data_IF_748176618896
#
_entry.id   IF_748176618896
#
_cell.length_a   1.000
_cell.length_b   1.000
_cell.length_c   1.000
_cell.angle_alpha   90.00
_cell.angle_beta   90.00
_cell.angle_gamma   90.00
#
_symmetry.space_group_name_H-M   'P 1'
#
loop_
_entity.id
_entity.type
_entity.pdbx_description
1 polymer ?
#
# COMPACT_ATOMS: atom_id res chain seq x y z
N UNK A 1 -8.11 6.12 -22.24
CA UNK A 1 -6.88 6.95 -21.56
C UNK A 1 -5.97 5.83 -20.57
N UNK A 2 -4.58 5.86 -20.75
CA UNK A 2 -3.88 4.68 -20.99
C UNK A 2 -3.85 4.88 -19.37
N UNK A 3 -4.01 3.79 -18.80
CA UNK A 3 -3.39 3.38 -17.50
C UNK A 3 -2.67 2.18 -17.38
N UNK A 4 -1.34 2.70 -18.35
CA UNK A 4 -0.10 2.30 -18.30
C UNK A 4 0.55 1.96 -16.51
N UNK A 5 0.32 0.92 -16.01
CA UNK A 5 0.95 0.51 -14.76
C UNK A 5 2.49 1.33 -14.78
N UNK A 6 3.54 0.92 -15.47
CA UNK A 6 4.34 1.64 -15.71
C UNK A 6 4.35 3.32 -15.82
N UNK A 7 3.75 3.55 -16.32
CA UNK A 7 3.90 5.55 -16.26
C UNK A 7 3.14 5.72 -15.15
N UNK A 8 2.32 5.13 -14.34
CA UNK A 8 1.60 5.21 -13.25
C UNK A 8 3.19 5.11 -12.03
N UNK A 9 4.09 4.60 -12.24
CA UNK A 9 5.23 4.20 -11.76
C UNK A 9 6.26 5.15 -12.19
N UNK A 10 6.27 5.91 -13.35
CA UNK A 10 6.95 6.91 -13.62
C UNK A 10 6.61 7.57 -12.72
N UNK A 11 6.50 7.96 -11.44
CA UNK A 11 6.21 8.96 -10.71
C UNK A 11 6.75 10.38 -10.66
N UNK A 12 7.52 10.46 -11.98
CA UNK A 12 7.94 11.96 -12.14
C UNK A 12 7.55 12.84 -10.95
N UNK A 13 6.70 13.79 -11.00
CA UNK A 13 5.67 14.45 -10.45
C UNK A 13 5.52 14.24 -8.83
N UNK A 14 5.36 12.80 -8.52
CA UNK A 14 5.20 12.29 -7.48
C UNK A 14 7.18 12.71 -6.58
N UNK A 15 8.15 11.85 -7.50
CA UNK A 15 9.45 12.06 -7.21
C UNK A 15 9.84 13.53 -7.29
N UNK A 16 9.26 14.54 -7.46
CA UNK A 16 9.73 15.66 -7.74
C UNK A 16 9.73 16.37 -6.49
N UNK A 17 7.55 16.11 -5.96
CA UNK A 17 7.10 17.17 -5.04
C UNK A 17 7.86 16.22 -3.71
N UNK A 18 8.11 14.98 -3.53
CA UNK A 18 8.76 14.03 -2.86
C UNK A 18 10.22 14.45 -2.29
N UNK A 19 10.99 14.72 -3.41
CA UNK A 19 11.97 15.50 -3.26
C UNK A 19 12.21 17.10 -2.93
N UNK A 20 10.92 17.77 -3.26
CA UNK A 20 11.35 18.82 -2.84
C UNK A 20 11.00 19.35 -1.02
N UNK A 21 9.69 17.79 -0.50
CA UNK A 21 9.37 17.72 0.40
C UNK A 21 10.53 17.11 1.53
N UNK A 22 11.39 16.27 1.21
CA UNK A 22 12.27 15.58 1.79
C UNK A 22 13.50 16.79 1.84
N UNK A 23 13.73 17.66 1.39
CA UNK A 23 14.68 19.05 1.22
C UNK A 23 14.22 19.44 2.18
N UNK A 24 13.08 19.60 2.97
CA UNK A 24 12.22 20.89 3.72
C UNK A 24 12.23 19.69 4.91
N UNK A 25 11.70 18.70 4.80
CA UNK A 25 12.25 17.69 6.08
C UNK A 25 13.56 17.62 6.63
N UNK A 26 14.60 17.46 5.93
CA UNK A 26 15.93 17.39 6.12
C UNK A 26 16.73 18.59 6.85
N UNK A 27 15.71 19.80 6.36
CA UNK A 27 16.02 21.35 7.27
C UNK A 27 15.55 21.45 8.35
N UNK A 28 14.26 21.03 8.69
CA UNK A 28 13.55 21.40 9.65
C UNK A 28 12.59 20.29 10.86
N UNK A 29 13.08 18.85 10.12
CA UNK A 29 12.49 17.64 11.07
C UNK A 29 13.45 16.71 10.94
N UNK A 30 14.79 16.44 12.14
CA UNK A 30 15.87 15.57 12.18
C UNK A 30 15.36 14.28 12.07
N UNK A 31 14.12 14.29 12.78
CA UNK A 31 13.40 13.07 13.81
C UNK A 31 12.95 12.09 12.41
N UNK A 32 12.80 12.20 11.55
CA UNK A 32 12.24 11.87 9.88
C UNK A 32 13.24 11.20 9.15
N UNK A 33 14.99 11.71 9.74
CA UNK A 33 15.75 10.76 8.65
C UNK A 33 15.37 9.40 8.43
N UNK A 34 14.93 8.84 8.65
CA UNK A 34 14.66 7.26 8.54
C UNK A 34 13.84 7.20 7.77
N UNK A 35 12.91 8.06 7.50
CA UNK A 35 11.39 8.08 6.49
C UNK A 35 11.82 8.83 5.10
N UNK A 36 12.73 9.53 5.49
CA UNK A 36 13.33 10.20 4.10
C UNK A 36 14.33 9.53 3.55
N UNK A 37 15.35 8.58 4.24
CA UNK A 37 16.08 7.59 3.28
C UNK A 37 15.11 6.55 3.05
N UNK A 38 14.28 6.21 3.10
CA UNK A 38 12.96 5.34 2.61
C UNK A 38 12.78 5.76 1.03
N UNK A 39 11.85 6.75 1.16
CA UNK A 39 11.80 7.21 0.17
C UNK A 39 13.34 7.49 -1.26
N UNK A 40 14.38 7.91 -0.56
CA UNK A 40 14.86 8.17 -1.60
C UNK A 40 15.36 6.59 -2.00
N UNK A 41 15.59 5.55 -0.69
CA UNK A 41 15.75 4.25 -1.81
C UNK A 41 14.27 3.44 -2.73
N UNK A 42 13.13 4.17 -2.50
CA UNK A 42 12.23 3.84 -3.36
C UNK A 42 12.51 4.85 -4.25
N UNK A 43 12.91 5.79 -4.92
CA UNK A 43 13.18 6.87 -6.00
C UNK A 43 13.73 5.61 -6.94
N UNK A 44 15.59 5.56 -6.00
CA UNK A 44 16.65 4.47 -6.45
C UNK A 44 15.70 3.46 -7.52
N UNK A 45 14.93 2.50 -6.27
CA UNK A 45 14.83 1.39 -7.08
C UNK A 45 13.52 1.76 -8.46
N UNK A 46 12.52 2.58 -8.18
CA UNK A 46 11.55 3.07 -9.56
C UNK A 46 12.83 3.77 -10.52
N UNK A 47 13.73 4.36 -10.59
CA UNK A 47 14.14 4.65 -11.51
C UNK A 47 15.64 3.50 -12.20
N UNK A 48 15.45 2.24 -11.32
CA UNK A 48 15.65 1.37 -12.23
C UNK A 48 14.88 -0.35 -12.48
N UNK A 49 13.81 0.17 -12.21
CA UNK A 49 12.56 -0.34 -12.71
C UNK A 49 12.19 -1.84 -11.80
N UNK A 50 12.98 -1.63 -10.16
CA UNK A 50 12.91 -2.75 -9.38
C UNK A 50 11.42 -2.91 -9.02
N UNK A 51 11.35 -4.06 -9.13
CA UNK A 51 9.83 -4.75 -8.62
C UNK A 51 9.66 -4.36 -6.93
N UNK A 52 10.39 -4.11 -6.26
CA UNK A 52 11.07 -4.20 -4.95
C UNK A 52 10.37 -3.12 -3.88
N UNK A 53 10.17 -1.93 -5.21
CA UNK A 53 9.78 -0.55 -4.89
C UNK A 53 8.29 -0.77 -4.67
N UNK A 54 7.42 -1.85 -5.03
CA UNK A 54 6.24 -1.95 -4.41
C UNK A 54 6.00 -2.38 -3.54
N UNK A 55 7.18 -2.72 -2.32
CA UNK A 55 7.15 -2.97 -0.82
C UNK A 55 6.69 -1.77 -0.15
N UNK A 56 7.61 -0.71 -0.85
CA UNK A 56 6.99 1.15 -0.20
C UNK A 56 5.64 1.02 -0.48
N UNK A 57 4.95 1.20 -1.64
CA UNK A 57 3.61 1.08 -1.90
C UNK A 57 2.73 0.64 -1.05
N UNK A 58 3.20 -0.99 -0.87
CA UNK A 58 2.05 -1.27 0.20
C UNK A 58 2.30 -0.91 1.97
N UNK A 59 3.46 -0.34 2.22
CA UNK A 59 3.68 0.20 3.44
C UNK A 59 2.91 1.81 3.74
N UNK A 60 2.87 2.66 2.63
CA UNK A 60 2.34 3.62 2.50
C UNK A 60 0.81 3.03 2.46
N UNK A 61 0.61 2.28 1.65
CA UNK A 61 -1.45 1.85 1.73
C UNK A 61 -1.47 1.87 3.47
N UNK A 62 -1.17 0.97 4.23
CA UNK A 62 -1.00 0.18 5.49
C UNK A 62 -1.29 1.47 6.54
N UNK A 63 -0.20 2.45 5.96
CA UNK A 63 -0.44 3.76 7.28
C UNK A 63 -0.79 4.45 6.91
N UNK A 64 -1.24 5.09 5.51
CA UNK A 64 -2.62 5.99 5.32
C UNK A 64 -3.65 5.14 5.80
N UNK A 65 -4.11 3.98 5.60
CA UNK A 65 -5.69 2.85 6.30
C UNK A 65 -5.87 2.97 7.55
N UNK A 66 -4.56 3.10 8.80
CA UNK A 66 -4.77 3.43 9.70
C UNK A 66 -4.63 5.14 10.66
N UNK A 67 -4.56 5.61 9.25
CA UNK A 67 -4.31 7.00 9.65
C UNK A 67 -5.58 7.41 9.52
N UNK A 68 -6.40 6.94 8.25
CA UNK A 68 -8.04 7.02 8.11
C UNK A 68 -8.84 6.63 9.16
N UNK A 69 -8.37 5.21 10.03
CA UNK A 69 -8.91 4.89 10.89
C UNK A 69 -8.75 5.64 11.69
N UNK A 70 -7.65 6.06 12.47
CA UNK A 70 -7.88 6.88 13.37
C UNK A 70 -8.59 8.28 12.95
N UNK A 71 -8.84 8.71 12.34
CA UNK A 71 -9.84 9.86 11.67
C UNK A 71 -11.49 9.83 12.17
N UNK A 72 -11.44 8.08 12.40
CA UNK A 72 -12.78 7.23 11.88
C UNK A 72 -13.54 7.68 10.68
N UNK A 73 -12.87 7.65 9.72
CA UNK A 73 -12.87 7.70 8.09
C UNK A 73 -13.08 6.31 7.68
N UNK A 74 -13.86 5.43 8.18
CA UNK A 74 -13.43 3.74 7.38
C UNK A 74 -13.30 3.58 6.47
N UNK A 75 -14.26 4.21 5.68
CA UNK A 75 -14.59 4.20 3.62
C UNK A 75 -13.13 4.38 3.32
N UNK A 76 -12.16 5.39 3.58
CA UNK A 76 -11.26 5.41 3.36
C UNK A 76 -9.97 4.74 3.91
N UNK A 77 -10.24 4.24 4.79
CA UNK A 77 -9.30 3.16 5.62
C UNK A 77 -9.14 1.72 5.17
N UNK A 78 -10.40 1.16 4.43
CA UNK A 78 -11.04 -0.15 4.37
C UNK A 78 -10.60 -0.47 2.48
N UNK A 79 -10.47 1.39 2.06
CA UNK A 79 -10.18 1.33 0.51
C UNK A 79 -8.49 1.27 0.74
N UNK A 80 -7.92 1.52 1.20
CA UNK A 80 -6.11 1.60 1.20
C UNK A 80 -6.13 0.54 2.20
N UNK A 81 -6.88 -0.22 2.91
CA UNK A 81 -6.09 -1.36 3.62
C UNK A 81 -6.21 -2.91 1.91
N UNK A 82 -7.28 -2.57 1.54
CA UNK A 82 -7.43 -3.25 0.28
C UNK A 82 -6.65 -2.77 -1.18
N UNK A 83 -6.13 -1.72 -1.41
CA UNK A 83 -5.09 -1.32 -2.30
C UNK A 83 -3.67 -1.80 -1.67
N UNK A 84 -3.15 -2.07 0.00
CA UNK A 84 -2.63 -2.43 0.02
C UNK A 84 -2.18 -4.31 -0.13
N UNK A 85 -3.06 -4.83 -0.20
CA UNK A 85 -3.31 -6.88 -0.36
C UNK A 85 -3.32 -6.50 -1.71
N UNK A 86 -3.52 -5.89 -2.63
CA UNK A 86 -3.89 -5.78 -4.19
C UNK A 86 -1.96 -5.59 -4.60
N UNK A 87 -1.52 -4.75 -4.25
CA UNK A 87 -0.09 -4.53 -4.65
C UNK A 87 1.08 -5.42 -4.13
N UNK A 88 0.61 -6.07 -2.87
CA UNK A 88 1.45 -6.81 -2.64
C UNK A 88 1.32 -8.28 -3.15
N UNK A 89 -0.39 -8.56 -3.41
CA UNK A 89 -0.39 -9.65 -4.72
C UNK A 89 0.31 -9.69 -5.97
N UNK A 90 0.45 -8.35 -6.48
CA UNK A 90 0.59 -7.94 -8.14
C UNK A 90 2.41 -8.00 -7.76
N UNK A 91 2.99 -7.70 -6.62
CA UNK A 91 4.47 -8.02 -6.60
C UNK A 91 5.10 -9.44 -6.05
N UNK A 92 3.96 -10.38 -5.65
CA UNK A 92 4.03 -11.60 -5.28
C UNK A 92 4.12 -12.48 -7.12
N UNK A 93 3.41 -12.12 -7.78
CA UNK A 93 2.94 -12.51 -8.89
C UNK A 93 4.01 -12.22 -10.08
N UNK A 94 4.45 -10.96 -9.65
CA UNK A 94 5.40 -10.26 -10.38
C UNK A 94 7.07 -10.95 -10.17
N UNK A 95 6.87 -10.85 -8.81
CA UNK A 95 8.48 -11.61 -8.72
C UNK A 95 8.56 -13.42 -9.06
N UNK A 96 7.30 -14.26 -8.79
CA UNK A 96 7.06 -15.15 -9.22
C UNK A 96 7.18 -15.82 -10.92
N UNK A 97 7.23 -14.40 -11.56
CA UNK A 97 6.97 -14.60 -13.14
C UNK A 97 5.69 -14.71 -13.85
N UNK A 98 4.68 -14.79 -12.86
CA UNK A 98 3.21 -15.61 -13.13
C UNK A 98 2.17 -14.25 -13.76
N UNK A 99 2.63 -13.22 -13.60
CA UNK A 99 2.12 -11.95 -14.49
C UNK A 99 2.82 -11.99 -15.50
N UNK A 100 2.15 -10.90 -16.57
CA UNK A 100 2.83 -10.02 -17.60
C UNK A 100 2.00 -8.81 -17.46
N UNK A 101 2.56 -7.91 -18.18
CA UNK A 101 1.91 -6.61 -18.74
C UNK A 101 1.57 -6.91 -20.37
N UNK A 102 0.74 -7.21 -20.58
CA UNK A 102 0.40 -7.25 -21.76
C UNK A 102 0.62 -5.76 -23.14
N UNK A 103 0.05 -6.35 -24.25
CA UNK A 103 0.27 -5.02 -25.24
C UNK A 103 -0.11 -4.11 -24.94
N UNK A 104 -1.45 -4.25 -24.24
CA UNK A 104 -2.94 -2.75 -24.03
C UNK A 104 -2.20 -2.21 -22.62
N UNK A 105 -0.98 -2.65 -22.20
CA UNK A 105 -0.56 -2.48 -20.87
C UNK A 105 -1.88 -2.76 -19.68
N UNK A 106 -2.05 -3.55 -19.63
CA UNK A 106 -3.21 -4.02 -18.91
C UNK A 106 -2.55 -5.63 -18.03
N UNK A 107 -2.75 -5.79 -16.92
CA UNK A 107 -1.86 -6.79 -16.00
C UNK A 107 -2.73 -8.19 -16.84
N UNK A 108 -2.38 -9.39 -17.02
CA UNK A 108 -2.83 -10.61 -17.41
C UNK A 108 -1.83 -11.97 -16.70
N UNK A 109 -2.55 -13.17 -16.32
CA UNK A 109 -1.82 -14.05 -15.89
C UNK A 109 -0.71 -14.73 -17.25
N UNK A 110 0.15 -14.97 -17.17
CA UNK A 110 1.27 -15.35 -18.42
C UNK A 110 0.14 -16.70 -19.08
N UNK A 111 0.39 -16.23 -20.07
CA UNK A 111 -0.28 -17.35 -21.52
C UNK A 111 -1.55 -16.95 -21.39
N UNK A 112 -2.51 -16.02 -20.70
CA UNK A 112 -3.84 -16.08 -20.62
C UNK A 112 -3.97 -14.73 -21.45
N UNK A 113 -5.17 -14.69 -22.18
CA UNK A 113 -5.41 -13.65 -23.45
C UNK A 113 -6.53 -12.40 -22.66
N UNK A 114 -7.03 -12.90 -21.30
CA UNK A 114 -7.36 -12.14 -20.68
C UNK A 114 -6.99 -11.16 -19.74
N UNK A 115 -7.65 -9.69 -19.58
CA UNK A 115 -7.00 -8.80 -18.53
C UNK A 115 -7.24 -9.13 -17.03
N UNK A 116 -7.10 -9.20 -15.85
CA UNK A 116 -6.97 -9.19 -14.53
C UNK A 116 -7.81 -7.71 -14.31
N UNK A 117 -9.24 -8.39 -14.14
CA UNK A 117 -10.35 -7.22 -13.94
C UNK A 117 -10.02 -6.54 -12.67
N UNK A 118 -9.70 -7.54 -11.39
CA UNK A 118 -9.56 -7.27 -10.14
C UNK A 118 -8.96 -7.88 -9.14
N UNK A 119 -8.64 -7.05 -7.99
CA UNK A 119 -7.86 -7.95 -7.22
C UNK A 119 -8.53 -9.41 -6.51
N UNK A 120 -10.17 -9.69 -6.57
CA UNK A 120 -10.40 -10.70 -6.27
C UNK A 120 -9.82 -11.71 -7.26
N UNK A 121 -9.72 -11.64 -8.50
CA UNK A 121 -9.11 -12.62 -9.25
C UNK A 121 -7.54 -12.82 -8.59
N UNK A 122 -6.57 -11.97 -8.02
CA UNK A 122 -5.31 -12.51 -7.87
C UNK A 122 -5.29 -13.17 -6.15
N UNK A 123 -6.39 -12.41 -5.56
CA UNK A 123 -6.87 -13.38 -4.29
C UNK A 123 -7.17 -15.13 -4.36
N UNK A 124 -7.96 -15.28 -5.62
CA UNK A 124 -8.32 -16.29 -5.49
C UNK A 124 -7.46 -16.95 -6.15
N UNK A 125 -6.36 -16.51 -6.96
CA UNK A 125 -5.40 -17.11 -7.33
C UNK A 125 -4.39 -17.66 -6.01
N UNK A 126 -3.97 -16.69 -5.96
CA UNK A 126 -3.10 -16.85 -4.89
C UNK A 126 -3.30 -18.04 -3.71
N UNK A 127 -4.71 -18.08 -2.99
CA UNK A 127 -5.09 -19.35 -1.86
C UNK A 127 -5.74 -20.49 -2.97
N UNK A 128 -6.13 -20.48 -3.76
CA UNK A 128 -6.05 -21.93 -4.85
C UNK A 128 -4.74 -22.45 -4.47
N UNK A 129 -3.81 -21.38 -4.64
CA UNK A 129 -2.04 -22.55 -3.85
C UNK A 129 -1.76 -22.42 -2.30
N UNK A 130 -2.18 -21.61 -1.47
CA UNK A 130 -2.08 -21.21 -0.34
C UNK A 130 -2.97 -22.26 0.06
N UNK A 131 -2.70 -22.73 1.53
CA UNK A 131 -3.51 -23.86 2.21
C UNK A 131 -3.94 -22.75 3.44
N UNK A 132 -4.11 -21.61 3.71
CA UNK A 132 -4.31 -21.04 5.09
C UNK A 132 -5.99 -20.26 4.89
N UNK A 133 -6.87 -21.65 5.80
CA UNK A 133 -8.16 -20.69 5.11
C UNK A 133 -8.87 -20.00 6.37
N UNK A 134 -7.75 -19.19 7.43
CA UNK A 134 -8.06 -18.19 7.92
C UNK A 134 -8.17 -17.08 7.60
N UNK A 135 -6.82 -16.68 6.91
CA UNK A 135 -6.61 -15.79 6.29
C UNK A 135 -7.01 -15.50 5.23
N UNK A 136 -7.12 -16.65 4.06
CA UNK A 136 -8.13 -16.48 2.67
C UNK A 136 -9.75 -15.74 3.39
N UNK A 137 -10.37 -16.60 4.89
CA UNK A 137 -11.52 -15.50 4.89
C UNK A 137 -11.50 -14.06 5.14
N UNK A 138 -10.57 -13.79 6.20
CA UNK A 138 -10.20 -12.71 6.35
C UNK A 138 -9.50 -11.46 4.65
N UNK A 139 -9.29 -11.86 4.09
CA UNK A 139 -8.77 -10.65 2.98
C UNK A 139 -9.76 -11.25 2.14
N UNK A 140 -10.93 -12.24 1.94
CA UNK A 140 -12.04 -12.12 1.49
C UNK A 140 -13.12 -11.08 1.81
N UNK A 141 -13.19 -11.36 2.93
CA UNK A 141 -14.11 -10.48 3.75
C UNK A 141 -13.64 -8.84 3.52
N UNK A 142 -12.27 -8.53 3.48
CA UNK A 142 -12.14 -7.51 3.55
C UNK A 142 -12.52 -6.84 1.50
N UNK A 143 -12.46 -7.63 0.74
CA UNK A 143 -13.01 -7.58 -1.02
C UNK A 143 -14.43 -7.70 -0.83
N UNK A 144 -15.00 -8.30 -0.17
CA UNK A 144 -16.16 -8.01 -0.07
C UNK A 144 -16.82 -6.78 0.01
N UNK A 145 -16.04 -6.93 1.53
CA UNK A 145 -16.39 -5.08 2.05
C UNK A 145 -16.06 -4.22 1.15
N UNK A 146 -14.85 -4.16 0.29
CA UNK A 146 -14.66 -2.77 -0.51
C UNK A 146 -15.57 -2.95 -1.66
N UNK A 147 -16.12 -4.39 -2.31
CA UNK A 147 -16.67 -4.56 -3.23
C UNK A 147 -18.82 -3.77 -3.05
N UNK A 148 -19.03 -3.55 -1.84
CA UNK A 148 -20.01 -3.26 -1.45
C UNK A 148 -19.97 -1.53 -1.13
N UNK A 149 -18.97 -1.29 -0.96
CA UNK A 149 -18.77 0.17 -0.20
C UNK A 149 -19.25 1.48 -1.27
N UNK A 150 -19.81 2.68 -0.85
CA UNK A 150 -19.86 3.85 -1.69
C UNK A 150 -18.92 4.26 -2.61
N UNK A 151 -17.02 4.25 -2.33
CA UNK A 151 -16.07 4.25 -2.98
C UNK A 151 -15.60 3.25 -4.06
N UNK A 152 -16.69 2.30 -4.31
CA UNK A 152 -16.27 1.71 -5.08
C UNK A 152 -17.47 1.30 -6.05
N UNK A 153 -18.44 -0.24 -5.82
CA UNK A 153 -19.56 0.07 -6.93
C UNK A 153 -20.86 -0.13 -6.00
N UNK A 154 -21.29 0.03 -4.57
CA UNK A 154 -22.61 -0.59 -3.92
C UNK A 154 -22.80 1.07 -2.83
N UNK A 155 -23.53 0.36 -1.99
CA UNK A 155 -24.07 2.15 -1.03
C UNK A 155 -23.95 1.90 0.54
N UNK A 156 -22.60 0.73 1.02
CA UNK A 156 -22.42 0.59 1.97
C UNK A 156 -21.56 1.37 2.95
N UNK A 157 -21.87 1.66 3.65
CA UNK A 157 -20.71 2.55 5.07
C UNK A 157 -20.40 1.42 5.94
N UNK A 158 -19.13 1.01 5.81
CA UNK A 158 -18.45 0.48 6.98
C UNK A 158 -18.12 1.11 8.55
N UNK A 159 -18.25 0.07 9.65
CA UNK A 159 -18.29 0.42 10.45
C UNK A 159 -16.51 0.29 11.36
N UNK A 160 -15.75 0.51 12.09
CA UNK A 160 -14.64 0.34 12.50
C UNK A 160 -14.40 -1.40 13.35
N UNK A 161 -15.54 -1.93 13.58
CA UNK A 161 -16.09 -2.94 14.10
C UNK A 161 -15.32 -3.54 14.38
N UNK A 162 -14.73 -4.73 12.57
CA UNK A 162 -13.63 -5.59 12.32
C UNK A 162 -12.72 -5.11 11.77
N UNK A 163 -11.92 -3.21 11.61
CA UNK A 163 -10.70 -2.78 11.35
C UNK A 163 -9.54 -3.39 11.51
N UNK A 164 -9.80 -3.82 12.99
CA UNK A 164 -8.65 -4.16 13.62
C UNK A 164 -8.07 -5.16 13.20
N UNK A 165 -8.80 -6.26 13.45
CA UNK A 165 -8.73 -7.70 12.94
C UNK A 165 -8.09 -7.86 11.50
N UNK A 166 -9.04 -7.23 10.33
CA UNK A 166 -8.75 -7.25 9.24
C UNK A 166 -7.27 -6.40 8.93
N UNK A 167 -6.71 -5.64 9.61
CA UNK A 167 -5.05 -4.40 9.46
C UNK A 167 -4.56 -5.79 10.32
N UNK A 168 -4.91 -6.21 10.62
CA UNK A 168 -3.76 -7.24 11.44
C UNK A 168 -3.27 -8.36 10.28
N UNK A 169 -4.30 -8.67 10.13
CA UNK A 169 -4.50 -10.50 8.96
C UNK A 169 -3.68 -9.70 7.87
N UNK A 170 -3.93 -8.65 7.38
CA UNK A 170 -3.51 -7.81 5.93
C UNK A 170 -2.00 -7.55 6.58
N UNK A 171 -1.57 -7.37 7.54
CA UNK A 171 0.11 -7.44 7.99
C UNK A 171 0.52 -8.81 7.70
N UNK A 172 -0.04 -9.52 8.47
CA UNK A 172 0.50 -11.02 8.27
C UNK A 172 0.54 -11.34 6.62
N UNK A 173 -0.36 -11.57 6.33
CA UNK A 173 -0.48 -10.98 4.58
C UNK A 173 0.48 -11.28 3.98
N UNK A 174 1.16 -10.09 3.95
CA UNK A 174 1.77 -9.34 3.29
C UNK A 174 3.02 -9.29 3.81
N UNK A 175 3.66 -9.73 4.89
CA UNK A 175 5.08 -10.35 5.86
C UNK A 175 5.12 -12.01 4.93
N UNK A 176 3.81 -13.03 4.71
CA UNK A 176 3.91 -14.05 3.92
C UNK A 176 4.52 -13.78 2.34
N UNK A 177 4.09 -12.98 1.84
CA UNK A 177 3.69 -12.87 0.74
C UNK A 177 5.00 -12.11 0.53
N UNK A 178 5.71 -11.45 1.04
CA UNK A 178 7.32 -11.03 0.78
C UNK A 178 8.24 -11.98 1.16
N UNK A 179 8.53 -13.06 -0.05
CA UNK A 179 9.61 -13.79 0.05
C UNK A 179 11.31 -13.30 0.03
N UNK A 180 11.59 -12.44 -0.27
CA UNK A 180 12.95 -12.07 -0.18
C UNK A 180 13.07 -11.35 0.96
N UNK A 181 14.10 -11.29 1.52
CA UNK A 181 14.88 -10.81 3.35
C UNK A 181 14.78 -9.60 3.20
N UNK A 182 15.30 -8.81 1.89
CA UNK A 182 15.84 -7.34 1.62
C UNK A 182 14.54 -7.05 1.61
N UNK A 183 13.49 -6.87 0.37
CA UNK A 183 12.63 -6.18 0.32
C UNK A 183 11.18 -6.53 1.69
N UNK A 184 11.44 -7.57 2.29
CA UNK A 184 10.85 -7.72 3.86
C UNK A 184 11.33 -6.65 5.00
N UNK A 185 12.89 -6.87 4.85
CA UNK A 185 13.54 -5.39 5.83
C UNK A 185 13.27 -4.40 5.64
N UNK A 186 12.76 -3.86 4.25
CA UNK A 186 12.58 -3.30 3.65
C UNK A 186 11.27 -2.26 4.06
N UNK A 187 10.28 -3.26 3.74
CA UNK A 187 8.83 -3.36 4.10
C UNK A 187 8.71 -2.59 5.27
N UNK A 188 9.15 -3.56 6.35
CA UNK A 188 9.14 -3.33 7.72
C UNK A 188 10.11 -2.25 8.31
N UNK A 189 11.10 -1.81 7.75
CA UNK A 189 11.80 -0.62 8.14
C UNK A 189 10.70 0.48 7.65
N UNK A 190 10.36 0.69 6.73
CA UNK A 190 9.16 1.39 5.75
C UNK A 190 8.08 1.90 6.61
N UNK A 191 7.64 0.26 7.42
CA UNK A 191 6.15 0.30 7.96
C UNK A 191 6.34 0.89 9.71
N UNK A 192 7.65 0.83 10.28
CA UNK A 192 8.14 1.29 11.29
C UNK A 192 8.49 2.77 11.21
N UNK A 193 8.98 3.06 10.56
CA UNK A 193 9.37 4.93 9.98
C UNK A 193 8.18 5.93 9.77
N UNK A 194 7.46 5.64 9.21
CA UNK A 194 6.26 5.62 8.61
C UNK A 194 5.01 6.00 9.58
N UNK A 195 5.18 4.88 10.54
CA UNK A 195 4.25 5.24 11.78
C UNK A 195 3.90 6.44 11.97
N UNK A 196 2.09 6.68 11.91
CA UNK A 196 1.87 7.86 12.05
C UNK A 196 2.56 8.63 13.34
N UNK A 197 2.89 10.15 13.24
CA UNK A 197 3.67 11.04 14.04
C UNK A 197 2.20 10.83 15.01
N UNK A 198 2.85 10.71 16.50
CA UNK A 198 1.58 9.78 17.02
C UNK A 198 0.48 11.37 16.73
N UNK A 199 -0.67 11.64 17.11
CA UNK A 199 -1.84 12.59 17.35
C UNK A 199 -1.10 13.81 17.99
N UNK A 200 -0.46 13.30 18.91
CA UNK A 200 0.40 14.19 20.46
C UNK A 200 1.29 15.00 19.39
N UNK A 201 1.73 14.81 18.48
CA UNK A 201 2.95 15.35 17.74
C UNK A 201 2.18 16.29 17.46
N UNK A 202 1.71 16.04 16.21
CA UNK A 202 0.65 16.68 15.42
C UNK A 202 -0.13 17.94 16.41
N UNK A 203 -0.66 17.77 17.69
CA UNK A 203 -1.19 18.76 18.09
C UNK A 203 -0.31 20.26 18.81
N UNK A 204 1.32 19.32 19.42
CA UNK A 204 2.19 19.71 19.46
C UNK A 204 2.38 20.73 18.92
N UNK A 205 2.65 20.57 17.49
CA UNK A 205 3.21 21.09 16.40
C UNK A 205 2.36 22.16 16.15
N UNK A 206 0.94 21.92 15.94
CA UNK A 206 -0.27 23.15 15.82
C UNK A 206 -0.41 23.66 17.10
N UNK A 207 -0.73 23.72 17.95
CA UNK A 207 0.03 24.45 19.41
C UNK A 207 0.54 25.32 19.52
N UNK A 208 1.87 25.10 18.97
CA UNK A 208 2.95 25.82 18.99
C UNK A 208 3.24 26.67 18.03
N UNK A 209 2.09 26.42 16.47
CA UNK A 209 1.89 27.63 15.70
C UNK A 209 1.07 28.41 15.35
N UNK A 210 0.41 28.44 16.79
CA UNK A 210 -0.99 28.82 17.18
C UNK A 210 -0.91 29.56 18.32
N UNK A 211 0.16 29.19 18.90
CA UNK A 211 0.22 30.40 20.33
C UNK A 211 1.79 31.06 19.90
N UNK A 212 2.42 31.12 19.07
CA UNK A 212 3.35 32.12 18.61
C UNK A 212 2.85 32.69 17.22
N UNK A 213 1.58 33.25 17.00
CA UNK A 213 1.21 34.39 16.19
C UNK A 213 -0.14 34.89 17.36
#
# INVERSE_FOLDING_TARGET
MEKDLYRSLRNATISNRLNVALCDAYKNCPDLFGIVKCIENYIIMVKTNNIDALTFYVALFLNLSLFNKNRNEYSIAYLYLQRAVETALIYHFLDNDIIEVNDYGGLSFKGDVNEIHGVGELIKEFFARSKDNDLSKKIWKLNSLRNKMLLAHGYYTPSGVDYDDLYCAVKEFVLNIISSEEPKAFYEKILNGLKPIGKEKIKKELSFALLNN
#
